data_IF_377429880462
#
_entry.id   IF_377429880462
#
_cell.length_a   1.000
_cell.length_b   1.000
_cell.length_c   1.000
_cell.angle_alpha   90.00
_cell.angle_beta   90.00
_cell.angle_gamma   90.00
#
_symmetry.space_group_name_H-M   'P 1'
#
loop_
_entity.id
_entity.type
_entity.pdbx_description
1 polymer ?
#
# COMPACT_ATOMS: atom_id res chain seq x y z
N UNK A 1 -14.14 -5.31 -10.43
CA UNK A 1 -13.48 -4.12 -11.54
C UNK A 1 -14.28 -4.31 -12.45
N UNK A 2 -14.63 -4.66 -13.54
CA UNK A 2 -15.67 -4.38 -14.67
C UNK A 2 -16.85 -3.77 -14.44
N UNK A 3 -17.54 -4.49 -13.35
CA UNK A 3 -18.88 -3.93 -12.84
C UNK A 3 -18.98 -2.40 -12.50
N UNK A 4 -17.73 -2.17 -11.38
CA UNK A 4 -17.50 -0.89 -10.86
C UNK A 4 -17.47 0.03 -12.20
N UNK A 5 -16.41 -0.73 -13.03
CA UNK A 5 -16.37 0.45 -14.35
C UNK A 5 -17.59 0.92 -15.18
N UNK A 6 -18.41 0.17 -15.02
CA UNK A 6 -19.54 0.23 -15.51
C UNK A 6 -20.97 0.87 -14.19
N UNK A 7 -20.15 1.62 -13.72
CA UNK A 7 -21.24 2.22 -12.28
C UNK A 7 -22.07 1.30 -11.63
N UNK A 8 -22.12 0.42 -11.42
CA UNK A 8 -22.40 -0.80 -10.72
C UNK A 8 -22.41 -0.05 -9.35
N UNK A 9 -23.00 0.15 -8.26
CA UNK A 9 -22.82 0.40 -6.75
C UNK A 9 -22.82 -0.67 -6.33
N UNK A 10 -23.97 -1.55 -6.45
CA UNK A 10 -23.71 -3.04 -5.42
C UNK A 10 -22.22 -3.46 -5.61
N UNK A 11 -21.53 -3.79 -6.77
CA UNK A 11 -20.37 -3.93 -7.11
C UNK A 11 -19.25 -3.36 -6.52
N UNK A 12 -19.41 -1.92 -6.19
CA UNK A 12 -18.40 -0.81 -5.28
C UNK A 12 -18.57 -1.56 -4.16
N UNK A 13 -19.75 -1.67 -3.23
CA UNK A 13 -19.83 -1.96 -2.12
C UNK A 13 -18.86 -3.65 -1.62
N UNK A 14 -19.47 -4.75 -2.31
CA UNK A 14 -18.73 -5.60 -2.86
C UNK A 14 -17.19 -5.57 -2.58
N UNK A 15 -16.18 -4.80 -3.58
CA UNK A 15 -15.32 -4.22 -3.52
C UNK A 15 -14.69 -3.76 -2.26
N UNK A 16 -15.59 -2.97 -1.49
CA UNK A 16 -14.99 -2.13 -0.16
C UNK A 16 -14.99 -3.23 0.76
N UNK A 17 -16.07 -4.28 0.80
CA UNK A 17 -16.20 -5.23 2.13
C UNK A 17 -14.61 -6.19 1.67
N UNK A 18 -14.60 -6.10 0.72
CA UNK A 18 -13.25 -6.89 0.54
C UNK A 18 -12.03 -6.68 0.37
N UNK A 19 -11.85 -5.41 0.43
CA UNK A 19 -10.99 -5.02 0.42
C UNK A 19 -10.39 -3.45 1.60
N UNK A 20 -11.70 -3.43 1.93
CA UNK A 20 -11.74 -1.71 2.70
C UNK A 20 -10.11 -2.33 3.73
N UNK A 21 -10.18 -3.25 4.79
CA UNK A 21 -9.40 -3.56 5.66
C UNK A 21 -7.62 -3.35 5.17
N UNK A 22 -7.89 -3.95 3.91
CA UNK A 22 -6.10 -3.91 3.66
C UNK A 22 -5.78 -2.79 3.11
N UNK A 23 -6.88 -2.02 2.66
CA UNK A 23 -6.37 -0.67 2.01
C UNK A 23 -6.07 0.30 2.97
N UNK A 24 -6.97 0.17 4.15
CA UNK A 24 -6.99 0.93 5.30
C UNK A 24 -5.63 0.81 5.86
N UNK A 25 -5.30 -0.49 6.34
CA UNK A 25 -3.82 -0.83 6.45
C UNK A 25 -2.94 -0.04 5.60
N UNK A 26 -2.71 0.35 4.49
CA UNK A 26 -1.70 0.82 3.45
C UNK A 26 -1.99 2.49 3.54
N UNK A 27 -3.31 2.86 3.97
CA UNK A 27 -3.24 4.21 4.04
C UNK A 27 -2.72 4.58 5.92
N UNK A 28 -2.86 4.06 6.58
CA UNK A 28 -2.54 4.01 7.96
C UNK A 28 -1.10 4.09 8.26
N UNK A 29 -0.79 2.90 7.77
CA UNK A 29 1.23 2.86 7.52
C UNK A 29 1.66 4.31 7.21
N UNK A 30 1.09 4.86 6.17
CA UNK A 30 1.38 5.96 5.38
C UNK A 30 1.23 7.49 6.31
N UNK A 31 -0.12 7.34 6.55
CA UNK A 31 -0.48 8.56 7.14
C UNK A 31 -0.06 8.79 8.90
N UNK A 32 0.34 8.08 9.18
CA UNK A 32 0.28 7.39 10.90
C UNK A 32 -0.67 7.69 11.84
N UNK A 33 -1.95 8.41 11.41
CA UNK A 33 -3.19 8.90 12.26
C UNK A 33 -4.17 8.00 11.86
N UNK A 34 -5.05 7.59 12.63
CA UNK A 34 -6.22 6.66 12.09
C UNK A 34 -7.12 7.76 11.58
N UNK A 35 -7.88 8.53 11.83
CA UNK A 35 -8.87 9.78 11.10
C UNK A 35 -8.49 10.18 9.97
N UNK A 36 -6.79 10.30 9.59
CA UNK A 36 -6.55 10.66 8.67
C UNK A 36 -6.26 9.95 7.41
N UNK A 37 -6.20 8.12 8.02
CA UNK A 37 -6.31 7.66 7.29
C UNK A 37 -7.70 6.78 6.30
N UNK A 38 -8.65 7.32 7.55
CA UNK A 38 -10.26 7.10 7.12
C UNK A 38 -10.45 7.92 6.27
N UNK A 39 -10.34 9.34 5.94
CA UNK A 39 -10.51 10.15 5.10
C UNK A 39 -9.66 9.68 4.03
N UNK A 40 -8.42 9.59 3.61
CA UNK A 40 -8.05 8.84 2.55
C UNK A 40 -8.52 7.68 2.24
N UNK A 41 -8.79 6.89 3.07
CA UNK A 41 -9.54 5.79 2.61
C UNK A 41 -10.81 6.05 1.32
N UNK A 42 -11.36 6.63 2.05
CA UNK A 42 -12.50 7.57 1.35
C UNK A 42 -12.56 8.28 0.01
N UNK A 43 -11.32 8.90 0.19
CA UNK A 43 -10.96 9.44 -0.86
C UNK A 43 -10.42 8.15 -2.46
N UNK A 44 -9.84 7.29 -1.78
CA UNK A 44 -9.24 6.09 -2.58
C UNK A 44 -10.65 5.43 -3.46
N UNK A 45 -11.49 5.36 -2.44
CA UNK A 45 -12.87 4.66 -3.24
C UNK A 45 -13.48 5.54 -4.06
N UNK A 46 -13.32 7.20 -4.13
CA UNK A 46 -14.03 7.59 -5.13
C UNK A 46 -13.31 7.82 -6.15
N UNK A 47 -11.70 7.47 -5.82
CA UNK A 47 -11.11 7.82 -7.20
C UNK A 47 -10.56 6.51 -8.01
N UNK A 48 -11.23 5.12 -7.28
CA UNK A 48 -11.67 3.40 -7.80
C UNK A 48 -12.81 4.05 -8.69
N UNK A 49 -13.90 4.39 -8.08
CA UNK A 49 -14.95 4.60 -8.65
C UNK A 49 -15.18 5.47 -10.01
N UNK A 50 -14.18 6.43 -10.00
CA UNK A 50 -13.95 6.89 -11.35
C UNK A 50 -12.83 6.68 -12.31
N UNK A 51 -12.11 5.74 -12.00
CA UNK A 51 -10.85 5.15 -12.75
C UNK A 51 -11.03 3.76 -12.64
N UNK A 52 -11.96 3.01 -12.28
CA UNK A 52 -12.13 1.36 -12.79
C UNK A 52 -12.04 1.13 -13.88
N UNK A 53 -12.08 2.11 -15.29
CA UNK A 53 -12.26 1.95 -16.31
C UNK A 53 -10.39 1.54 -16.95
N UNK A 54 -9.93 2.06 -16.47
CA UNK A 54 -8.43 2.30 -16.71
C UNK A 54 -7.74 1.12 -15.96
N UNK A 55 -8.16 -0.08 -15.15
CA UNK A 55 -8.31 -1.15 -14.53
C UNK A 55 -7.69 -2.28 -15.89
N UNK A 56 -6.49 -2.87 -15.75
CA UNK A 56 -6.51 -3.71 -17.18
C UNK A 56 -6.17 -5.18 -16.51
N UNK A 57 -7.22 -5.80 -16.59
CA UNK A 57 -6.70 -7.50 -16.35
C UNK A 57 -6.14 -8.16 -17.16
N UNK A 58 -5.15 -8.93 -16.10
CA UNK A 58 -3.76 -8.88 -17.20
C UNK A 58 -2.45 -8.61 -16.27
N UNK A 59 -2.33 -7.37 -16.68
CA UNK A 59 -1.29 -6.68 -16.34
C UNK A 59 -0.86 -6.70 -14.75
N UNK A 60 -2.01 -6.41 -13.82
CA UNK A 60 -1.94 -6.31 -12.23
C UNK A 60 -3.13 -7.26 -11.70
N UNK A 61 -2.82 -7.50 -10.92
CA UNK A 61 -3.53 -8.38 -9.39
C UNK A 61 -4.61 -7.06 -9.14
N UNK A 62 -6.42 -7.49 -9.19
CA UNK A 62 -6.80 -6.17 -8.96
C UNK A 62 -6.42 -4.92 -7.51
N UNK A 63 -5.98 -5.91 -6.68
CA UNK A 63 -5.31 -5.66 -5.09
C UNK A 63 -4.27 -4.90 -5.14
N UNK A 64 -3.50 -5.13 -6.20
CA UNK A 64 -1.96 -4.09 -6.24
C UNK A 64 -2.55 -2.68 -7.14
N UNK A 65 -3.24 -3.03 -8.12
CA UNK A 65 -4.05 -1.74 -8.57
C UNK A 65 -4.73 -0.51 -7.49
N UNK A 66 -5.19 -1.48 -6.55
CA UNK A 66 -5.80 -0.50 -5.43
C UNK A 66 -5.05 -0.06 -4.41
N UNK A 67 -4.19 -0.88 -4.10
CA UNK A 67 -2.55 -0.78 -3.31
C UNK A 67 -2.24 0.44 -3.58
N UNK A 68 -1.87 0.36 -4.92
CA UNK A 68 -0.77 1.68 -5.61
C UNK A 68 -1.76 2.89 -5.82
N UNK A 69 -3.10 3.12 -5.70
CA UNK A 69 -3.98 4.09 -5.57
C UNK A 69 -4.25 4.61 -4.21
N UNK A 70 -4.35 3.99 -2.92
CA UNK A 70 -4.71 4.22 -2.07
C UNK A 70 -2.68 4.26 -1.42
N UNK A 71 -1.53 4.18 -1.91
CA UNK A 71 -0.32 4.63 -1.26
C UNK A 71 -0.28 6.15 -2.28
N UNK A 72 -0.73 6.26 -3.21
CA UNK A 72 -0.83 7.78 -4.34
C UNK A 72 -1.66 8.43 -3.05
N UNK A 73 -3.11 8.04 -2.97
CA UNK A 73 -3.98 9.37 -2.35
C UNK A 73 -3.20 9.39 -0.71
N UNK A 74 -2.56 8.37 -0.08
CA UNK A 74 -1.85 8.94 1.19
C UNK A 74 -0.57 9.51 1.36
N UNK A 75 0.25 9.42 0.05
CA UNK A 75 1.40 10.65 -0.19
C UNK A 75 1.30 12.23 -0.90
N UNK A 76 -0.14 12.08 -1.39
CA UNK A 76 -0.76 13.67 -2.14
C UNK A 76 -1.45 14.23 -0.51
N UNK A 77 -1.88 13.50 -0.09
CA UNK A 77 -2.33 14.09 1.24
C UNK A 77 -1.59 14.57 2.11
N UNK A 78 -0.34 13.75 2.64
CA UNK A 78 0.87 14.20 3.29
C UNK A 78 1.33 15.68 2.73
N UNK A 79 1.50 15.66 1.69
CA UNK A 79 2.54 16.75 0.60
C UNK A 79 0.91 17.75 1.00
N UNK A 80 0.16 18.11 0.65
CA UNK A 80 -1.01 18.79 0.84
C UNK A 80 -1.19 19.27 2.20
N UNK A 81 -1.03 18.67 3.42
CA UNK A 81 -1.24 18.68 4.42
C UNK A 81 -0.02 19.18 5.14
N UNK A 82 1.19 19.18 4.84
CA UNK A 82 2.58 19.61 5.16
C UNK A 82 2.78 17.91 6.37
N UNK A 83 4.23 17.84 6.45
CA UNK A 83 4.86 16.96 7.10
C UNK A 83 4.40 17.20 8.42
N UNK A 84 3.64 18.11 8.89
CA UNK A 84 3.25 18.04 10.41
C UNK A 84 2.78 17.17 10.36
N UNK A 85 3.44 15.71 10.97
CA UNK A 85 2.65 14.72 12.02
C UNK A 85 4.23 14.35 12.79
N UNK A 86 3.64 15.35 13.85
CA UNK A 86 4.59 15.16 14.74
C UNK A 86 5.19 13.76 14.65
N UNK A 87 6.23 13.14 15.25
CA UNK A 87 6.62 11.49 15.60
C UNK A 87 6.16 11.46 16.70
N UNK A 88 5.06 11.06 16.78
CA UNK A 88 4.58 10.34 17.88
C UNK A 88 4.43 8.99 17.49
N UNK A 89 5.27 8.22 18.32
CA UNK A 89 5.29 6.54 17.71
C UNK A 89 4.53 5.66 18.98
N UNK A 90 3.76 6.40 19.30
CA UNK A 90 2.79 5.76 20.54
C UNK A 90 1.60 5.53 19.34
N UNK A 91 0.98 6.03 18.13
CA UNK A 91 0.14 5.82 17.18
C UNK A 91 0.22 3.91 16.72
N UNK A 92 1.37 3.58 16.83
CA UNK A 92 1.70 2.32 16.40
C UNK A 92 1.37 1.11 17.02
N UNK A 93 1.36 1.48 18.23
CA UNK A 93 0.73 0.43 19.19
C UNK A 93 -0.72 -0.05 20.10
N UNK A 94 -1.25 1.10 19.34
CA UNK A 94 -2.86 1.43 19.38
C UNK A 94 -3.38 0.73 18.34
N UNK A 95 -3.15 -0.21 17.33
CA UNK A 95 -4.44 -1.03 16.50
C UNK A 95 -5.42 -1.81 17.74
N UNK A 96 -6.10 -1.40 18.21
CA UNK A 96 -7.06 -2.30 18.49
C UNK A 96 -7.80 -2.87 16.66
N UNK A 97 -7.37 -3.70 16.12
CA UNK A 97 -7.81 -5.28 15.59
C UNK A 97 -9.35 -5.23 15.85
N UNK A 98 -10.11 -4.86 14.52
CA UNK A 98 -11.31 -5.26 14.83
C UNK A 98 -10.92 -6.94 15.12
N UNK A 99 -11.33 -7.40 16.34
CA UNK A 99 -10.79 -9.05 16.45
C UNK A 99 -11.48 -9.96 15.21
N UNK A 100 -10.56 -10.35 14.30
CA UNK A 100 -10.03 -11.63 14.11
C UNK A 100 -10.06 -12.58 15.26
N UNK A 101 -10.73 -13.75 14.72
CA UNK A 101 -10.75 -15.22 16.06
C UNK A 101 -9.19 -15.22 16.04
N UNK A 102 -9.26 -15.88 16.94
CA UNK A 102 -7.55 -15.76 17.12
C UNK A 102 -6.66 -17.12 16.34
N UNK A 103 -7.21 -17.80 15.04
CA UNK A 103 -6.86 -18.53 14.23
C UNK A 103 -5.79 -17.26 12.91
N UNK A 104 -6.73 -16.15 12.76
CA UNK A 104 -6.38 -15.28 11.84
C UNK A 104 -5.40 -14.25 12.48
N UNK A 105 -5.76 -13.99 13.54
CA UNK A 105 -4.54 -13.13 14.05
C UNK A 105 -2.77 -14.04 13.73
N UNK A 106 -2.90 -14.94 14.16
CA UNK A 106 -2.17 -16.29 13.59
C UNK A 106 -1.15 -16.17 12.43
N UNK A 107 -2.32 -15.91 11.77
CA UNK A 107 -1.69 -16.46 10.34
C UNK A 107 -1.40 -14.87 9.82
N UNK A 108 -1.98 -13.84 9.67
CA UNK A 108 -1.59 -12.50 9.81
C UNK A 108 -0.08 -11.85 10.46
N UNK A 109 0.36 -12.61 11.73
CA UNK A 109 1.45 -12.40 12.00
C UNK A 109 2.26 -13.14 11.35
N UNK A 110 2.11 -14.42 11.25
CA UNK A 110 3.05 -15.24 10.56
C UNK A 110 3.30 -14.87 9.16
N UNK A 111 2.22 -14.00 8.43
CA UNK A 111 2.61 -13.95 7.00
C UNK A 111 3.27 -12.67 7.09
N UNK A 112 3.07 -11.65 8.28
CA UNK A 112 3.88 -10.22 7.93
C UNK A 112 5.49 -10.62 8.18
N UNK A 113 5.51 -11.60 9.67
CA UNK A 113 7.03 -12.22 9.95
C UNK A 113 7.56 -12.79 8.39
N UNK A 114 7.02 -13.56 7.43
CA UNK A 114 7.31 -14.17 6.51
C UNK A 114 7.79 -12.64 5.02
N UNK A 115 6.80 -12.18 5.57
CA UNK A 115 7.04 -10.61 4.65
C UNK A 115 8.27 -9.97 4.77
N UNK A 116 8.89 -9.85 6.39
CA UNK A 116 9.95 -9.45 7.01
C UNK A 116 10.96 -9.82 6.41
N UNK A 117 11.19 -11.30 6.27
CA UNK A 117 12.04 -12.43 6.42
C UNK A 117 12.59 -11.85 4.81
N UNK A 118 11.78 -12.28 4.26
CA UNK A 118 11.51 -12.01 2.83
C UNK A 118 12.14 -10.45 1.96
N UNK A 119 11.81 -9.61 2.81
CA UNK A 119 11.82 -8.30 2.53
C UNK A 119 14.13 -8.13 3.07
N UNK A 120 14.25 -8.80 4.20
CA UNK A 120 15.55 -9.10 4.37
C UNK A 120 16.79 -10.14 3.94
N UNK A 121 16.38 -10.87 2.69
CA UNK A 121 16.98 -11.81 1.59
C UNK A 121 16.76 -11.19 0.29
N UNK A 122 16.46 -9.68 0.08
CA UNK A 122 16.29 -8.25 -0.91
C UNK A 122 18.37 -7.82 -0.74
N UNK A 123 18.83 -7.32 -2.33
CA UNK A 123 19.48 -6.41 -1.91
C UNK A 123 19.75 -4.99 -1.42
N UNK A 124 20.24 -4.90 -0.88
CA UNK A 124 19.88 -3.39 -0.42
C UNK A 124 19.67 -2.49 -1.33
N UNK A 125 19.85 -2.49 -2.65
CA UNK A 125 19.09 -1.38 -4.01
C UNK A 125 18.13 -1.99 -4.20
N UNK A 126 17.80 -2.89 -3.51
CA UNK A 126 16.03 -3.27 -3.87
C UNK A 126 15.32 -2.89 -2.52
N UNK A 127 16.15 -3.11 -1.57
CA UNK A 127 15.44 -2.97 -0.26
C UNK A 127 15.43 -2.14 0.12
N UNK A 128 16.01 -0.89 0.10
CA UNK A 128 15.93 0.52 0.67
C UNK A 128 14.51 1.06 -0.04
N UNK A 129 14.79 1.18 -1.74
CA UNK A 129 13.60 2.36 -2.32
C UNK A 129 12.56 1.36 -1.95
N UNK A 130 12.34 0.37 -1.68
CA UNK A 130 10.94 -0.69 -1.23
C UNK A 130 10.39 0.17 -0.19
N UNK A 131 11.09 0.11 0.70
CA UNK A 131 10.86 0.56 2.13
C UNK A 131 10.74 2.10 2.25
N UNK A 132 11.32 2.76 2.09
CA UNK A 132 11.22 4.11 1.77
C UNK A 132 10.16 4.48 1.08
N UNK A 133 9.52 4.13 -0.22
CA UNK A 133 8.35 3.80 -1.04
C UNK A 133 7.41 3.52 -0.01
N UNK A 134 7.29 2.41 0.88
CA UNK A 134 5.91 2.03 1.29
C UNK A 134 5.76 1.91 2.56
N UNK A 135 7.32 2.39 2.97
CA UNK A 135 7.71 2.68 4.91
C UNK A 135 7.24 4.12 5.34
N UNK A 136 7.73 4.94 4.74
CA UNK A 136 8.37 6.15 5.01
C UNK A 136 7.57 7.47 3.80
N UNK A 137 6.58 6.39 3.01
CA UNK A 137 5.76 7.29 2.02
C UNK A 137 6.86 8.48 1.17
N UNK A 138 7.86 8.11 0.60
CA UNK A 138 8.64 8.68 -0.39
C UNK A 138 8.16 8.25 -1.62
N UNK A 139 7.77 9.62 -2.74
CA UNK A 139 6.99 8.93 -3.93
C UNK A 139 9.08 8.54 -4.79
N UNK A 140 8.45 7.75 -5.98
CA UNK A 140 9.67 7.39 -6.40
C UNK A 140 10.40 8.47 -7.41
N UNK A 141 9.89 9.65 -7.32
CA UNK A 141 10.83 11.02 -7.48
C UNK A 141 11.67 11.41 -6.61
N UNK A 142 11.01 11.57 -5.50
CA UNK A 142 11.46 11.62 -4.24
C UNK A 142 13.40 10.81 -3.86
N UNK A 143 12.90 9.19 -4.29
CA UNK A 143 14.01 8.49 -4.05
C UNK A 143 14.86 9.11 -4.94
N UNK A 144 14.54 9.02 -6.42
CA UNK A 144 15.43 9.20 -7.76
C UNK A 144 16.84 10.76 -7.29
N UNK A 145 15.83 11.63 -6.99
CA UNK A 145 16.51 12.49 -6.40
C UNK A 145 16.91 12.63 -4.94
N UNK A 146 17.04 11.97 -4.16
CA UNK A 146 17.87 11.55 -3.04
C UNK A 146 18.88 10.26 -3.66
N UNK A 147 18.75 9.57 -4.33
CA UNK A 147 19.70 8.36 -4.74
C UNK A 147 20.70 9.33 -5.89
N UNK A 148 20.50 10.37 -5.95
CA UNK A 148 21.03 10.93 -7.71
C UNK A 148 20.90 9.94 -9.14
N UNK A 149 19.70 9.33 -9.41
CA UNK A 149 19.74 8.18 -10.06
C UNK A 149 18.48 8.74 -10.93
N UNK A 150 18.60 7.95 -12.00
CA UNK A 150 17.20 8.38 -13.10
C UNK A 150 16.23 7.48 -12.00
N UNK A 151 14.85 8.32 -12.72
CA UNK A 151 13.29 7.72 -11.98
C UNK A 151 13.43 6.46 -12.65
N UNK A 152 13.12 6.00 -13.95
CA UNK A 152 13.53 5.02 -14.93
C UNK A 152 14.40 3.55 -13.66
N UNK A 153 15.63 4.58 -13.16
CA UNK A 153 16.04 3.14 -12.51
C UNK A 153 15.65 2.40 -11.06
N UNK A 154 15.33 4.00 -10.63
CA UNK A 154 14.29 3.67 -9.22
C UNK A 154 12.96 2.46 -9.67
N UNK A 155 12.29 3.04 -10.28
CA UNK A 155 11.19 2.20 -10.59
C UNK A 155 11.55 0.80 -11.53
N UNK A 156 12.52 0.58 -12.08
CA UNK A 156 13.26 -0.81 -12.36
C UNK A 156 13.62 -1.51 -11.06
N UNK A 157 14.23 -0.81 -10.24
CA UNK A 157 14.87 -1.65 -8.74
C UNK A 157 13.67 -2.03 -8.27
N UNK A 158 12.66 -1.25 -7.78
CA UNK A 158 11.36 -1.42 -7.05
C UNK A 158 10.59 -2.20 -7.62
N UNK A 159 10.81 -2.45 -8.87
CA UNK A 159 9.84 -3.52 -9.89
C UNK A 159 10.40 -4.68 -9.78
N UNK A 160 11.29 -5.02 -9.70
CA UNK A 160 12.66 -5.99 -9.49
C UNK A 160 12.45 -6.74 -8.00
N UNK A 161 12.74 -5.63 -7.20
CA UNK A 161 12.53 -6.26 -5.96
C UNK A 161 10.99 -6.82 -5.56
N UNK A 162 9.59 -5.99 -5.84
CA UNK A 162 9.03 -6.69 -5.69
C UNK A 162 8.45 -7.78 -6.07
N UNK A 163 8.77 -8.01 -7.47
CA UNK A 163 9.34 -9.50 -7.97
C UNK A 163 9.68 -10.33 -7.55
N UNK A 164 11.08 -10.43 -6.81
CA UNK A 164 11.82 -11.19 -5.65
C UNK A 164 11.18 -11.77 -5.02
N UNK A 165 10.50 -10.43 -4.32
CA UNK A 165 10.23 -10.18 -2.58
C UNK A 165 8.90 -11.60 -3.20
N UNK A 166 7.62 -10.98 -4.14
CA UNK A 166 7.13 -12.22 -4.28
C UNK A 166 6.84 -13.44 -4.50
N UNK A 167 8.25 -14.01 -5.51
CA UNK A 167 8.76 -15.25 -5.60
C UNK A 167 9.10 -15.79 -4.68
N UNK A 168 9.69 -15.09 -3.58
CA UNK A 168 10.10 -15.66 -1.62
C UNK A 168 9.09 -15.70 -1.42
N UNK A 169 7.72 -15.33 -1.46
CA UNK A 169 6.28 -15.67 -0.16
C UNK A 169 5.73 -16.46 -0.78
N UNK A 170 6.17 -16.57 -2.32
CA UNK A 170 5.23 -18.15 -2.82
C UNK A 170 5.66 -19.37 -2.88
N UNK A 171 7.31 -19.65 -2.53
CA UNK A 171 8.25 -20.61 -2.69
C UNK A 171 8.57 -20.86 -0.77
N UNK A 172 8.23 -20.09 -0.22
CA UNK A 172 8.96 -20.62 0.90
C UNK A 172 7.29 -20.33 2.24
#
# INVERSE_FOLDING_TARGET
MARVAHGDKPALAELYDRTSTKLFGVCLRICRHRSTAEDVLQEVYIKVWHRADQFRAGDNSPISWLSAIARNASIDWLRKNGRHVQEDDSALEAMPDPQPLGDAVLEAEQQSAKIAECLDQLSDEQKQPIRSAFFSGLTYSELAKQGNSPLSTVKSRIRRGLMNLKKCIENG
#
